data_IF_809730284466
#
_entry.id   IF_809730284466
#
_cell.length_a   1.000
_cell.length_b   1.000
_cell.length_c   1.000
_cell.angle_alpha   90.00
_cell.angle_beta   90.00
_cell.angle_gamma   90.00
#
_symmetry.space_group_name_H-M   'P 1'
#
loop_
_entity.id
_entity.type
_entity.pdbx_description
1 polymer ?
#
# COMPACT_ATOMS: atom_id res chain seq x y z
N UNK A 1 18.50 -26.17 -8.65
CA UNK A 1 19.51 -25.68 -8.70
C UNK A 1 19.16 -24.26 -8.21
N UNK A 2 19.71 -23.75 -7.21
CA UNK A 2 19.37 -22.32 -6.87
C UNK A 2 19.74 -21.34 -7.37
N UNK A 3 18.43 -20.41 -8.19
CA UNK A 3 19.10 -19.59 -8.99
C UNK A 3 20.21 -18.22 -8.16
N UNK A 4 21.18 -18.32 -8.52
CA UNK A 4 22.05 -17.42 -8.10
C UNK A 4 22.09 -15.87 -8.15
N UNK A 5 21.19 -15.46 -8.93
CA UNK A 5 20.39 -14.28 -9.21
C UNK A 5 19.61 -13.49 -8.73
N UNK A 6 18.48 -14.71 -8.20
CA UNK A 6 17.19 -14.27 -7.45
C UNK A 6 17.77 -13.78 -5.82
N UNK A 7 18.84 -13.96 -5.09
CA UNK A 7 19.05 -13.78 -4.18
C UNK A 7 20.19 -13.45 -3.65
N UNK A 8 20.08 -12.72 -2.72
CA UNK A 8 21.45 -11.66 -1.69
C UNK A 8 21.49 -12.16 -0.55
N UNK A 9 22.74 -12.03 -0.20
CA UNK A 9 23.06 -12.78 1.00
C UNK A 9 23.04 -12.00 2.11
N UNK A 10 22.54 -11.55 3.23
CA UNK A 10 23.22 -10.41 4.46
C UNK A 10 23.87 -11.06 5.22
N UNK A 11 24.81 -10.23 6.07
CA UNK A 11 25.70 -10.93 7.40
C UNK A 11 25.17 -9.82 8.03
N UNK A 12 25.14 -10.10 9.19
CA UNK A 12 24.89 -9.23 10.25
C UNK A 12 25.23 -10.26 11.53
N UNK A 13 26.31 -8.78 12.46
CA UNK A 13 27.14 -9.27 13.53
C UNK A 13 25.90 -8.81 14.97
N UNK A 14 25.63 -9.31 15.65
CA UNK A 14 24.69 -9.21 17.15
C UNK A 14 25.87 -9.84 18.27
N UNK A 15 25.96 -9.19 19.33
CA UNK A 15 25.96 -8.87 20.57
C UNK A 15 26.40 -10.41 21.23
N UNK A 16 26.92 -11.01 21.88
CA UNK A 16 26.61 -12.46 22.08
C UNK A 16 25.71 -12.31 23.07
N UNK A 17 24.74 -11.57 24.36
CA UNK A 17 23.91 -11.41 24.97
C UNK A 17 22.78 -11.96 24.58
N UNK A 18 22.66 -10.83 22.90
CA UNK A 18 20.89 -10.89 22.27
C UNK A 18 21.41 -12.26 21.50
N UNK A 19 22.21 -12.48 20.92
CA UNK A 19 22.35 -13.90 20.43
C UNK A 19 21.93 -15.36 20.87
N UNK A 20 22.19 -14.68 22.57
CA UNK A 20 22.00 -16.31 23.38
C UNK A 20 20.21 -15.52 23.38
N UNK A 21 19.78 -14.79 23.51
CA UNK A 21 18.62 -14.95 24.02
C UNK A 21 17.49 -15.06 23.00
N UNK A 22 18.24 -14.88 21.73
CA UNK A 22 17.35 -15.51 20.67
C UNK A 22 16.59 -16.84 20.93
N UNK A 23 17.12 -17.82 21.75
CA UNK A 23 17.30 -19.19 21.99
C UNK A 23 15.79 -19.75 22.75
N UNK A 24 15.39 -18.51 23.58
CA UNK A 24 14.18 -18.23 24.59
C UNK A 24 12.64 -18.39 23.01
N UNK A 25 13.44 -17.66 22.06
CA UNK A 25 12.14 -17.27 21.50
C UNK A 25 11.80 -18.24 19.93
N UNK A 26 13.35 -19.24 20.02
CA UNK A 26 13.17 -20.11 18.96
C UNK A 26 12.57 -21.49 19.75
N UNK A 27 11.64 -21.52 19.97
CA UNK A 27 11.02 -22.65 20.41
C UNK A 27 11.06 -23.99 19.74
N UNK A 28 12.58 -24.96 19.93
CA UNK A 28 13.13 -25.59 19.41
C UNK A 28 12.96 -26.13 18.00
N UNK A 29 11.98 -25.43 17.02
CA UNK A 29 11.73 -26.10 15.88
C UNK A 29 12.14 -25.02 14.73
N UNK A 30 12.56 -23.48 15.25
CA UNK A 30 13.09 -22.93 14.15
C UNK A 30 14.53 -22.35 14.23
N UNK A 31 15.57 -22.06 13.50
CA UNK A 31 16.80 -21.65 13.21
C UNK A 31 16.90 -19.76 13.97
N UNK A 32 17.61 -20.05 14.43
CA UNK A 32 17.97 -17.94 14.86
C UNK A 32 17.86 -17.41 13.41
N UNK A 33 18.72 -17.83 12.61
CA UNK A 33 18.76 -16.82 11.64
C UNK A 33 17.19 -17.10 10.53
N UNK A 34 16.96 -17.68 10.61
CA UNK A 34 15.32 -17.80 10.51
C UNK A 34 14.13 -17.27 10.99
N UNK A 35 14.20 -16.71 12.43
CA UNK A 35 13.58 -15.86 12.93
C UNK A 35 14.02 -14.49 12.72
N UNK A 36 15.68 -14.39 12.74
CA UNK A 36 15.66 -12.97 12.45
C UNK A 36 15.79 -12.16 11.09
N UNK A 37 15.32 -13.43 10.37
CA UNK A 37 15.01 -12.83 8.83
C UNK A 37 13.47 -12.61 9.02
N UNK A 38 12.63 -13.12 9.79
CA UNK A 38 11.39 -12.89 10.26
C UNK A 38 11.25 -11.64 10.70
N UNK A 39 12.09 -11.30 11.80
CA UNK A 39 11.68 -9.49 12.52
C UNK A 39 12.32 -8.55 11.21
N UNK A 40 13.37 -8.78 10.62
CA UNK A 40 13.82 -7.84 9.52
C UNK A 40 12.59 -7.83 8.62
N UNK A 41 12.08 -8.95 8.21
CA UNK A 41 10.85 -8.78 7.37
C UNK A 41 9.60 -8.04 7.98
N UNK A 42 9.53 -8.06 9.27
CA UNK A 42 8.07 -7.57 9.60
C UNK A 42 8.41 -6.49 9.75
N UNK A 43 9.71 -5.59 10.47
CA UNK A 43 10.33 -4.45 10.56
C UNK A 43 10.21 -3.71 9.33
N UNK A 44 10.59 -4.62 8.34
CA UNK A 44 10.32 -3.75 7.16
C UNK A 44 9.31 -3.15 6.18
N UNK A 45 8.36 -4.38 6.50
CA UNK A 45 6.92 -4.10 5.87
C UNK A 45 5.95 -2.77 6.74
N UNK A 46 6.22 -3.30 8.22
CA UNK A 46 6.10 -1.76 8.98
C UNK A 46 6.76 -0.25 8.74
N UNK A 47 7.93 -0.64 8.49
CA UNK A 47 8.40 1.13 7.66
C UNK A 47 7.59 1.19 6.31
N UNK A 48 7.45 -0.11 5.14
CA UNK A 48 6.57 0.27 3.75
C UNK A 48 5.16 0.76 4.13
N UNK A 49 4.49 0.23 5.12
CA UNK A 49 2.94 0.47 5.19
C UNK A 49 2.88 2.05 5.91
N UNK A 50 3.96 2.21 6.72
CA UNK A 50 3.94 3.68 7.44
C UNK A 50 4.52 4.91 6.12
N UNK A 51 5.39 4.23 4.88
CA UNK A 51 5.87 5.21 4.35
C UNK A 51 4.43 5.13 2.96
N UNK A 52 3.65 4.30 3.23
CA UNK A 52 2.16 4.17 2.19
C UNK A 52 1.72 5.10 3.21
N UNK A 53 1.10 4.99 4.15
CA UNK A 53 0.12 5.36 5.52
C UNK A 53 0.51 7.05 6.09
N UNK A 54 1.39 7.45 5.98
CA UNK A 54 2.16 8.85 5.85
C UNK A 54 1.28 9.97 5.29
N UNK A 55 0.19 9.60 4.12
CA UNK A 55 -0.45 10.09 3.75
C UNK A 55 -2.31 10.26 4.20
N UNK A 56 -2.01 9.07 5.20
CA UNK A 56 -3.59 8.93 5.30
C UNK A 56 -3.78 8.34 7.02
N UNK A 57 -3.70 9.38 7.92
CA UNK A 57 -4.21 9.33 9.13
C UNK A 57 -5.49 10.08 9.15
N UNK A 58 -6.94 9.04 7.92
CA UNK A 58 -7.75 9.53 8.66
C UNK A 58 -8.50 8.36 8.16
N UNK A 59 -9.00 7.53 9.13
CA UNK A 59 -9.05 6.15 9.39
C UNK A 59 -11.01 5.95 9.01
N UNK A 60 -11.81 7.09 8.12
CA UNK A 60 -12.79 7.09 7.47
C UNK A 60 -12.78 7.42 5.83
N UNK A 61 -12.09 7.52 5.32
CA UNK A 61 -12.53 7.59 3.99
C UNK A 61 -11.56 6.64 3.44
N UNK A 62 -12.71 5.80 2.50
CA UNK A 62 -12.62 4.57 1.92
C UNK A 62 -11.64 4.85 1.03
N UNK A 63 -10.61 5.07 0.85
CA UNK A 63 -9.53 5.34 -0.53
C UNK A 63 -9.21 4.36 -1.35
N UNK A 64 -10.48 4.66 -2.79
CA UNK A 64 -10.22 3.59 -3.62
C UNK A 64 -8.71 3.86 -4.41
N UNK A 65 -7.72 3.43 -4.31
CA UNK A 65 -6.61 3.62 -5.22
C UNK A 65 -6.70 3.56 -6.37
N UNK A 66 -6.13 3.89 -7.54
CA UNK A 66 -6.73 3.58 -8.88
C UNK A 66 -5.28 3.88 -9.98
N UNK A 67 -4.73 2.76 -10.73
CA UNK A 67 -3.44 3.38 -11.20
C UNK A 67 -3.83 4.00 -12.52
N UNK A 68 -3.27 4.98 -12.96
CA UNK A 68 -3.53 5.85 -13.98
C UNK A 68 -2.70 5.64 -14.74
N UNK A 69 -2.22 5.22 -16.40
CA UNK A 69 -0.91 5.08 -16.96
C UNK A 69 -0.67 6.66 -17.71
N UNK A 70 -2.02 7.15 -17.80
CA UNK A 70 -1.93 8.69 -19.36
C UNK A 70 -1.89 9.73 -18.03
N UNK A 71 -1.06 10.01 -17.04
CA UNK A 71 -1.73 11.00 -15.81
C UNK A 71 -0.97 12.27 -16.41
N UNK A 72 0.36 12.32 -17.13
CA UNK A 72 1.00 13.81 -17.87
C UNK A 72 -0.33 14.41 -18.90
N UNK A 73 -0.96 13.63 -19.45
CA UNK A 73 -2.13 13.90 -20.69
C UNK A 73 -2.85 14.55 -19.75
N UNK A 74 -3.80 13.65 -19.02
CA UNK A 74 -4.69 14.94 -17.89
C UNK A 74 -4.18 16.13 -17.34
N UNK A 75 -2.79 15.66 -16.40
CA UNK A 75 -2.23 16.98 -16.41
C UNK A 75 -1.77 18.57 -17.36
N UNK A 76 -1.69 18.23 -18.37
CA UNK A 76 -1.49 18.92 -19.61
C UNK A 76 -2.65 19.54 -19.86
N UNK A 77 -4.36 18.79 -20.13
CA UNK A 77 -5.53 19.08 -20.27
C UNK A 77 -5.90 20.07 -19.29
N UNK A 78 -5.71 19.27 -18.14
CA UNK A 78 -6.44 20.20 -16.68
C UNK A 78 -5.27 21.72 -16.90
N UNK A 79 -4.11 21.93 -17.26
CA UNK A 79 -3.15 23.34 -17.28
C UNK A 79 -3.82 24.08 -18.20
N UNK A 80 -4.34 23.51 -19.24
CA UNK A 80 -4.63 24.14 -20.98
C UNK A 80 -6.20 24.67 -20.27
N UNK A 81 -6.99 23.84 -19.74
CA UNK A 81 -8.30 24.23 -19.11
C UNK A 81 -8.46 25.26 -18.34
N UNK A 82 -7.42 25.59 -17.56
CA UNK A 82 -7.15 26.53 -16.09
C UNK A 82 -8.28 25.71 -15.13
N UNK A 83 -8.08 24.44 -14.70
CA UNK A 83 -8.80 23.91 -14.06
C UNK A 83 -7.98 23.85 -12.65
N UNK A 84 -7.05 24.50 -12.58
CA UNK A 84 -5.90 24.01 -11.24
C UNK A 84 -5.42 23.35 -11.28
N UNK A 85 -5.99 21.86 -10.74
CA UNK A 85 -5.31 20.85 -10.29
C UNK A 85 -6.01 19.47 -11.00
N UNK A 86 -5.38 18.51 -10.94
CA UNK A 86 -5.79 17.41 -11.63
C UNK A 86 -7.20 16.76 -10.60
N UNK A 87 -7.08 16.74 -8.97
CA UNK A 87 -8.14 16.59 -8.40
C UNK A 87 -9.04 17.35 -8.77
N UNK A 88 -8.93 18.88 -8.61
CA UNK A 88 -10.59 19.71 -9.13
C UNK A 88 -11.44 19.32 -10.23
N UNK A 89 -10.29 19.06 -11.32
CA UNK A 89 -10.75 18.12 -12.54
C UNK A 89 -11.66 17.19 -12.05
N UNK A 90 -11.07 16.28 -11.43
CA UNK A 90 -11.82 15.09 -11.23
C UNK A 90 -12.88 14.96 -10.61
N UNK A 91 -13.31 15.66 -9.60
CA UNK A 91 -14.19 16.07 -8.83
C UNK A 91 -15.39 16.63 -9.81
N UNK A 92 -15.10 17.28 -10.41
CA UNK A 92 -15.60 18.65 -11.99
C UNK A 92 -16.30 16.78 -12.62
N UNK A 93 -15.76 16.42 -13.30
CA UNK A 93 -15.80 15.15 -14.06
C UNK A 93 -16.81 14.00 -12.99
N UNK A 94 -16.51 13.85 -11.86
CA UNK A 94 -17.41 12.71 -11.18
C UNK A 94 -18.59 13.66 -10.94
N UNK A 95 -18.99 15.24 -10.88
CA UNK A 95 -19.95 15.49 -10.56
C UNK A 95 -20.86 15.72 -11.17
N UNK A 96 -19.86 16.17 -13.06
CA UNK A 96 -21.06 16.20 -14.27
C UNK A 96 -21.31 14.59 -14.87
N UNK A 97 -20.18 13.51 -14.24
CA UNK A 97 -21.40 11.95 -14.54
C UNK A 97 -22.01 11.75 -13.92
N UNK A 98 -22.03 12.27 -12.36
CA UNK A 98 -23.26 11.55 -11.49
C UNK A 98 -24.50 12.33 -11.43
N UNK A 99 -24.01 13.60 -12.34
CA UNK A 99 -25.37 14.48 -12.73
C UNK A 99 -26.48 13.94 -14.16
N UNK A 100 -25.54 13.61 -14.82
CA UNK A 100 -26.42 12.32 -15.78
C UNK A 100 -26.85 11.27 -15.75
N UNK A 101 -25.65 10.19 -15.17
CA UNK A 101 -26.21 8.65 -14.48
C UNK A 101 -26.17 8.97 -13.00
N UNK A 102 -27.34 9.19 -12.64
CA UNK A 102 -27.68 9.18 -10.98
C UNK A 102 -27.82 7.88 -11.08
N UNK A 103 -26.69 7.21 -9.85
CA UNK A 103 -26.81 5.81 -9.79
C UNK A 103 -28.59 5.35 -8.54
N UNK A 104 -29.25 4.07 -10.17
CA UNK A 104 -30.50 4.23 -9.56
C UNK A 104 -30.41 3.08 -8.44
N UNK A 105 -30.56 3.43 -7.18
CA UNK A 105 -30.48 2.41 -6.10
C UNK A 105 -31.71 1.24 -6.59
N UNK A 106 -31.11 0.24 -6.52
CA UNK A 106 -32.00 -1.31 -6.87
C UNK A 106 -32.69 -1.59 -5.99
N UNK A 107 -33.00 -1.03 -4.92
CA UNK A 107 -33.53 -1.36 -3.61
C UNK A 107 -35.19 -1.98 -3.85
N UNK A 108 -35.55 -1.88 -5.11
CA UNK A 108 -37.05 -1.54 -5.22
C UNK A 108 -37.40 -3.72 -5.64
N UNK A 109 -36.77 -4.89 -4.84
CA UNK A 109 -37.14 -5.96 -5.22
C UNK A 109 -36.58 -7.01 -4.32
N UNK A 110 -37.79 -6.65 -3.19
CA UNK A 110 -38.15 -7.54 -2.00
C UNK A 110 -39.31 -7.01 -1.88
N UNK A 111 -40.39 -7.24 -2.38
CA UNK A 111 -41.88 -7.46 -1.88
C UNK A 111 -42.22 -7.46 -2.89
N UNK A 112 -43.09 -8.89 -3.17
CA UNK A 112 -44.33 -9.57 -3.35
C UNK A 112 -44.20 -11.26 -4.10
#
# INVERSE_FOLDING_TARGET
>A
MINKYKYKTLAICLEKEVYAELDKYCEGKTYKSVFVRRLIKNALNKIKSKNINNDDENKNNKVIKVKVDNYFEIEEYVRQKKFGNVSSFATFAMAQYMSRFAVKNNDEKEQN
#
